data_IF_880881787373
#
_entry.id   IF_880881787373
#
_cell.length_a   1.000
_cell.length_b   1.000
_cell.length_c   1.000
_cell.angle_alpha   90.00
_cell.angle_beta   90.00
_cell.angle_gamma   90.00
#
_symmetry.space_group_name_H-M   'P 1'
#
loop_
_entity.id
_entity.type
_entity.pdbx_description
1 polymer ?
#
# COMPACT_ATOMS: atom_id res chain seq x y z
N UNK A 1 -40.83 -29.27 -8.20
CA UNK A 1 -41.81 -28.60 -7.12
C UNK A 1 -40.57 -27.12 -6.81
N UNK A 2 -39.54 -27.60 -5.92
CA UNK A 2 -38.47 -26.72 -5.68
C UNK A 2 -38.43 -25.43 -7.33
N UNK A 3 -37.92 -26.01 -8.69
CA UNK A 3 -37.85 -24.85 -9.49
C UNK A 3 -39.23 -23.81 -9.64
N UNK A 4 -40.36 -24.09 -9.69
CA UNK A 4 -41.18 -23.45 -9.84
C UNK A 4 -41.76 -22.40 -8.74
N UNK A 5 -40.89 -23.08 -7.43
CA UNK A 5 -41.39 -22.44 -6.44
C UNK A 5 -40.48 -21.10 -6.07
N UNK A 6 -39.39 -21.47 -6.81
CA UNK A 6 -37.81 -20.33 -6.93
C UNK A 6 -38.95 -19.44 -8.02
N UNK A 7 -39.26 -19.67 -9.07
CA UNK A 7 -39.61 -18.60 -9.57
C UNK A 7 -40.87 -17.46 -9.33
N UNK A 8 -41.81 -18.28 -8.30
CA UNK A 8 -42.94 -17.66 -8.21
C UNK A 8 -42.35 -16.96 -6.53
N UNK A 9 -41.15 -17.40 -5.91
CA UNK A 9 -40.79 -16.68 -4.42
C UNK A 9 -39.75 -15.36 -5.47
N UNK A 10 -38.83 -15.35 -6.94
CA UNK A 10 -38.72 -14.49 -7.21
C UNK A 10 -39.18 -13.13 -8.19
N UNK A 11 -40.95 -13.58 -8.43
CA UNK A 11 -41.57 -12.51 -9.04
C UNK A 11 -42.20 -11.99 -7.72
N UNK A 12 -42.80 -12.61 -6.63
CA UNK A 12 -43.12 -12.09 -5.31
C UNK A 12 -42.19 -10.82 -4.94
N UNK A 13 -41.06 -10.71 -5.33
CA UNK A 13 -39.97 -9.91 -4.52
C UNK A 13 -40.29 -8.30 -5.40
N UNK A 14 -40.38 -7.29 -4.31
CA UNK A 14 -40.20 -5.55 -4.62
C UNK A 14 -38.98 -5.37 -6.01
N UNK A 15 -38.17 -6.35 -5.45
CA UNK A 15 -37.21 -6.10 -6.41
C UNK A 15 -36.57 -7.34 -6.80
N UNK A 16 -37.02 -8.05 -7.67
CA UNK A 16 -36.42 -9.02 -8.36
C UNK A 16 -35.05 -9.56 -8.99
N UNK A 17 -34.18 -8.21 -9.07
CA UNK A 17 -32.81 -8.84 -8.85
C UNK A 17 -31.86 -8.84 -7.38
N UNK A 18 -32.62 -8.61 -6.35
CA UNK A 18 -32.17 -9.24 -4.92
C UNK A 18 -32.14 -10.23 -5.33
N UNK A 19 -30.76 -10.53 -4.96
CA UNK A 19 -30.19 -12.32 -4.95
C UNK A 19 -30.86 -13.03 -3.52
N UNK A 20 -30.80 -12.19 -2.91
CA UNK A 20 -31.72 -12.79 -1.08
C UNK A 20 -33.21 -11.71 -0.92
N UNK A 21 -34.01 -12.82 -0.15
CA UNK A 21 -34.78 -12.35 0.58
C UNK A 21 -34.18 -12.18 2.08
N UNK A 22 -34.76 -10.77 2.23
CA UNK A 22 -34.08 -10.42 3.92
C UNK A 22 -35.52 -10.73 4.41
N UNK A 23 -35.40 -11.49 5.50
CA UNK A 23 -36.25 -12.35 6.62
C UNK A 23 -35.70 -10.89 7.50
N UNK A 24 -36.57 -11.59 9.04
CA UNK A 24 -36.28 -11.08 10.73
C UNK A 24 -34.99 -11.35 11.07
N UNK A 25 -34.63 -12.41 10.42
CA UNK A 25 -33.18 -12.66 10.77
C UNK A 25 -31.77 -12.80 9.68
N UNK A 26 -32.28 -12.12 8.56
CA UNK A 26 -31.24 -11.11 7.59
C UNK A 26 -31.51 -10.25 7.06
N UNK A 27 -30.89 -8.68 7.88
CA UNK A 27 -30.89 -7.60 8.19
C UNK A 27 -29.69 -6.90 7.18
N UNK A 28 -29.59 -5.88 6.52
CA UNK A 28 -28.35 -5.44 6.64
C UNK A 28 -27.95 -4.58 7.79
N UNK A 29 -26.54 -4.38 8.02
CA UNK A 29 -26.09 -3.56 9.42
C UNK A 29 -27.08 -2.50 9.44
N UNK A 30 -27.46 -2.18 10.62
CA UNK A 30 -27.99 -0.89 11.18
C UNK A 30 -26.80 0.70 11.10
N UNK A 31 -25.60 -0.52 11.43
CA UNK A 31 -24.84 1.24 11.42
C UNK A 31 -23.58 0.42 10.47
N UNK A 32 -22.88 1.15 9.86
CA UNK A 32 -22.05 1.30 8.70
C UNK A 32 -22.47 0.35 7.18
N UNK A 33 -21.72 0.30 6.13
CA UNK A 33 -21.38 -0.19 5.05
C UNK A 33 -20.48 -0.52 4.02
N UNK A 34 -20.39 -1.47 3.68
CA UNK A 34 -19.52 -1.55 2.55
C UNK A 34 -19.43 -0.52 1.19
N UNK A 35 -18.36 0.60 1.51
CA UNK A 35 -18.64 1.34 0.21
C UNK A 35 -17.70 0.41 -0.70
N UNK A 36 -17.57 0.59 -1.90
CA UNK A 36 -17.01 0.41 -2.60
C UNK A 36 -15.63 1.03 -3.02
N UNK A 37 -14.57 -0.31 -3.44
CA UNK A 37 -13.42 0.21 -3.41
C UNK A 37 -12.77 1.79 -4.03
N UNK A 38 -13.50 1.53 -5.26
CA UNK A 38 -12.99 2.40 -6.22
C UNK A 38 -13.51 4.12 -5.38
N UNK A 39 -14.65 4.17 -4.73
CA UNK A 39 -15.10 5.36 -3.97
C UNK A 39 -14.06 5.52 -2.73
N UNK A 40 -13.73 4.45 -2.39
CA UNK A 40 -13.03 4.24 -0.99
C UNK A 40 -11.78 5.09 -1.12
N UNK A 41 -10.78 4.32 -2.89
CA UNK A 41 -9.68 5.11 -3.27
C UNK A 41 -9.77 6.58 -3.83
N UNK A 42 -11.01 7.18 -4.74
CA UNK A 42 -10.51 8.29 -4.99
C UNK A 42 -10.90 9.20 -3.68
N UNK A 43 -11.92 9.18 -2.50
CA UNK A 43 -11.95 9.90 -1.39
C UNK A 43 -10.79 10.15 -0.10
N UNK A 44 -10.06 9.09 -0.64
CA UNK A 44 -8.64 8.46 -0.06
C UNK A 44 -7.52 9.26 -0.06
N UNK A 45 -7.30 9.32 -1.80
CA UNK A 45 -6.97 10.42 -2.60
C UNK A 45 -7.03 11.87 -2.35
N UNK A 46 -8.59 11.85 -2.56
CA UNK A 46 -8.57 13.84 -2.77
C UNK A 46 -8.43 14.16 -1.11
N UNK A 47 -8.55 13.33 -0.13
CA UNK A 47 -8.10 13.59 1.58
C UNK A 47 -6.54 13.91 1.66
N UNK A 48 -5.86 12.91 0.94
CA UNK A 48 -4.52 13.56 0.87
C UNK A 48 -4.00 14.60 0.71
N UNK A 49 -4.73 14.91 -1.41
CA UNK A 49 -4.67 16.16 -1.38
C UNK A 49 -4.75 17.51 -0.64
N UNK A 50 -6.00 17.62 -0.18
CA UNK A 50 -6.45 18.47 0.95
C UNK A 50 -5.09 18.83 2.37
N UNK A 51 -4.77 17.25 3.14
CA UNK A 51 -3.82 17.43 3.86
C UNK A 51 -2.77 17.85 3.66
N UNK A 52 -2.51 17.59 2.17
CA UNK A 52 -0.67 17.73 1.57
C UNK A 52 -0.77 19.09 0.84
N UNK A 53 -1.82 19.92 1.21
CA UNK A 53 -1.85 21.34 0.11
C UNK A 53 -0.78 22.25 0.62
N UNK A 54 -0.27 21.87 1.78
CA UNK A 54 1.11 23.06 2.50
C UNK A 54 2.21 22.31 2.19
N UNK A 55 2.47 20.80 1.55
CA UNK A 55 4.04 20.59 1.20
C UNK A 55 4.26 21.28 -0.16
N UNK A 56 5.31 21.67 -0.26
CA UNK A 56 5.58 22.27 -1.52
C UNK A 56 5.90 21.25 -2.73
N UNK A 57 6.03 20.05 -2.30
CA UNK A 57 6.43 19.32 -3.51
C UNK A 57 5.77 17.96 -2.56
N UNK A 58 4.89 17.37 -3.67
CA UNK A 58 3.97 15.19 -2.96
C UNK A 58 4.79 14.57 -4.20
N UNK A 59 5.46 13.32 -3.86
CA UNK A 59 6.05 12.56 -4.12
C UNK A 59 5.42 10.94 -3.67
N UNK A 60 4.58 10.12 -4.82
CA UNK A 60 3.82 9.63 -4.10
C UNK A 60 4.24 8.06 -5.31
N UNK A 61 4.75 6.93 -4.04
CA UNK A 61 5.43 5.76 -4.75
C UNK A 61 4.43 4.83 -4.34
N UNK A 62 3.54 4.32 -5.27
CA UNK A 62 2.28 3.22 -5.04
C UNK A 62 2.10 2.09 -5.60
N UNK A 63 1.78 0.72 -5.56
CA UNK A 63 1.54 -0.23 -6.17
C UNK A 63 0.64 -0.33 -7.26
N UNK A 64 1.60 -1.35 -7.70
CA UNK A 64 0.53 -1.32 -9.47
C UNK A 64 -0.57 -1.28 -9.78
N UNK A 65 -1.45 -0.85 -8.83
CA UNK A 65 -3.15 -1.03 -9.32
C UNK A 65 -3.87 0.23 -9.94
N UNK A 66 -4.67 0.01 -10.98
CA UNK A 66 -5.26 1.05 -12.02
C UNK A 66 -6.43 2.19 -10.94
N UNK A 67 -6.54 1.26 -10.07
CA UNK A 67 -8.06 2.18 -8.85
C UNK A 67 -7.20 3.11 -8.63
N UNK A 68 -5.74 2.56 -8.13
CA UNK A 68 -5.18 3.63 -7.23
C UNK A 68 -4.42 4.87 -7.93
N UNK A 69 -3.89 4.13 -9.39
CA UNK A 69 -3.30 5.54 -10.09
C UNK A 69 -4.34 6.39 -10.75
N UNK A 70 -5.89 5.70 -11.28
CA UNK A 70 -6.68 6.46 -11.82
C UNK A 70 -7.12 7.77 -10.32
N UNK A 71 -7.11 7.38 -9.22
CA UNK A 71 -7.50 8.04 -7.39
C UNK A 71 -6.08 9.16 -7.73
N UNK A 72 -5.55 8.83 -7.66
CA UNK A 72 -3.94 9.28 -7.30
C UNK A 72 -3.80 10.58 -8.74
N UNK A 73 -4.28 10.54 -10.02
CA UNK A 73 -4.25 11.10 -11.10
C UNK A 73 -5.28 12.31 -10.92
N UNK A 74 -6.53 11.65 -10.82
CA UNK A 74 -7.43 12.75 -9.97
C UNK A 74 -7.55 13.63 -9.34
N UNK A 75 -6.96 13.19 -8.25
CA UNK A 75 -6.56 14.12 -6.67
C UNK A 75 -5.51 15.20 -7.23
N UNK A 76 -4.51 14.74 -8.07
CA UNK A 76 -3.19 15.38 -7.77
C UNK A 76 -3.29 16.28 -8.88
N UNK A 77 -4.37 15.96 -10.52
CA UNK A 77 -4.16 16.56 -11.50
C UNK A 77 -3.55 17.95 -11.68
N UNK A 78 -3.80 19.14 -10.92
CA UNK A 78 -3.67 20.38 -11.28
C UNK A 78 -1.84 20.18 -10.66
N UNK A 79 -1.54 19.57 -9.50
CA UNK A 79 -0.65 19.53 -9.02
C UNK A 79 0.64 19.12 -9.42
N UNK A 80 0.11 18.02 -10.96
CA UNK A 80 1.24 17.47 -11.26
C UNK A 80 1.49 18.28 -12.67
N UNK A 81 0.38 19.11 -13.35
CA UNK A 81 0.62 20.08 -14.54
C UNK A 81 1.48 21.28 -13.63
N UNK A 82 1.40 21.66 -12.66
CA UNK A 82 2.48 22.91 -11.45
C UNK A 82 3.98 22.34 -11.73
N UNK A 83 3.93 20.74 -11.81
CA UNK A 83 5.19 20.21 -11.18
C UNK A 83 5.55 20.43 -9.54
N UNK A 84 4.26 20.20 -9.13
CA UNK A 84 4.19 20.09 -7.38
C UNK A 84 4.05 18.90 -7.20
N UNK A 85 3.46 17.74 -8.12
CA UNK A 85 3.12 16.44 -7.92
C UNK A 85 3.97 15.56 -8.69
N UNK A 86 4.11 14.14 -8.20
CA UNK A 86 4.47 13.43 -9.18
C UNK A 86 4.37 11.75 -8.50
N UNK A 87 4.04 10.82 -9.59
CA UNK A 87 3.62 9.25 -8.99
C UNK A 87 4.26 8.43 -9.74
N UNK A 88 4.70 7.24 -8.89
CA UNK A 88 5.39 6.46 -9.01
C UNK A 88 4.58 5.22 -9.18
N UNK A 89 4.28 3.75 -9.65
CA UNK A 89 4.42 2.72 -9.66
C UNK A 89 5.84 2.05 -9.14
N UNK A 90 5.26 0.90 -8.17
CA UNK A 90 6.55 -0.05 -7.89
C UNK A 90 5.43 -1.42 -7.31
N UNK A 91 6.35 -2.48 -8.23
CA UNK A 91 6.43 -3.57 -8.66
C UNK A 91 7.57 -4.26 -7.46
N UNK A 92 6.71 -5.74 -7.12
CA UNK A 92 8.18 -5.96 -6.97
C UNK A 92 7.78 -7.76 -6.63
N UNK A 93 8.40 -8.66 -6.68
CA UNK A 93 8.06 -9.95 -6.94
C UNK A 93 7.29 -10.64 -6.11
N UNK A 94 6.35 -11.33 -6.90
CA UNK A 94 4.72 -11.49 -6.04
C UNK A 94 4.67 -13.05 -6.55
N UNK A 95 4.19 -13.53 -5.44
CA UNK A 95 3.77 -15.38 -5.76
C UNK A 95 4.94 -16.29 -5.95
N UNK A 96 6.14 -15.76 -5.41
CA UNK A 96 7.59 -16.82 -5.15
C UNK A 96 7.66 -17.63 -3.93
N UNK A 97 8.50 -18.77 -4.11
CA UNK A 97 8.64 -19.26 -3.56
C UNK A 97 10.22 -18.51 -2.71
N UNK A 98 10.19 -18.75 -1.22
CA UNK A 98 11.92 -18.16 -0.69
C UNK A 98 12.97 -18.07 -1.58
N UNK A 99 13.24 -19.26 -2.31
CA UNK A 99 14.45 -19.48 -2.69
C UNK A 99 14.49 -18.50 -4.13
N UNK A 100 13.52 -18.91 -4.64
CA UNK A 100 13.13 -17.38 -5.81
C UNK A 100 13.86 -16.00 -5.14
N UNK A 101 13.16 -15.56 -4.44
CA UNK A 101 13.54 -14.27 -3.52
C UNK A 101 14.87 -14.23 -3.42
N UNK A 102 15.46 -15.04 -2.87
CA UNK A 102 17.03 -15.77 -2.56
C UNK A 102 17.84 -15.80 -3.91
N UNK A 103 17.25 -16.02 -4.79
CA UNK A 103 18.12 -16.09 -6.34
C UNK A 103 18.05 -14.53 -6.79
N UNK A 104 16.85 -14.07 -6.82
CA UNK A 104 16.68 -12.95 -7.40
C UNK A 104 17.71 -11.27 -6.49
N UNK A 105 17.73 -11.76 -5.05
CA UNK A 105 18.40 -10.92 -4.27
C UNK A 105 19.87 -11.42 -4.56
N UNK A 106 20.28 -12.30 -4.58
CA UNK A 106 21.74 -12.74 -5.12
C UNK A 106 22.47 -12.19 -6.00
N UNK A 107 20.98 -12.20 -7.45
CA UNK A 107 22.02 -11.97 -8.85
C UNK A 107 22.03 -10.22 -8.93
N UNK A 108 21.13 -9.18 -8.06
CA UNK A 108 21.21 -7.92 -7.89
C UNK A 108 22.07 -8.02 -7.01
N UNK A 109 23.13 -8.66 -5.56
CA UNK A 109 24.01 -8.01 -4.85
C UNK A 109 25.07 -8.53 -5.90
N UNK A 110 25.31 -9.55 -6.58
CA UNK A 110 26.35 -10.03 -7.28
C UNK A 110 26.92 -8.83 -8.29
N UNK A 111 25.65 -8.13 -9.43
CA UNK A 111 25.38 -7.35 -10.42
C UNK A 111 26.03 -5.75 -9.42
N UNK A 112 25.74 -5.61 -8.34
CA UNK A 112 26.18 -4.27 -7.82
C UNK A 112 27.54 -4.95 -6.89
N UNK A 113 28.07 -5.50 -6.43
CA UNK A 113 29.73 -6.10 -6.35
C UNK A 113 30.47 -6.07 -7.71
N UNK A 114 30.47 -6.53 -9.00
CA UNK A 114 30.73 -6.33 -9.96
C UNK A 114 30.85 -4.81 -10.18
N UNK A 115 29.83 -4.07 -10.22
CA UNK A 115 29.96 -2.56 -10.46
C UNK A 115 30.42 -1.84 -9.35
N UNK A 116 30.71 -1.59 -8.34
CA UNK A 116 32.09 -1.13 -7.51
C UNK A 116 32.99 -1.61 -7.81
N UNK A 117 33.12 -2.75 -8.07
CA UNK A 117 34.87 -2.97 -8.78
C UNK A 117 35.05 -2.29 -9.63
N UNK A 118 34.34 -2.08 -10.90
CA UNK A 118 34.51 -1.05 -11.76
C UNK A 118 34.61 0.52 -11.33
N UNK A 119 33.92 0.93 -10.36
CA UNK A 119 34.23 2.20 -10.09
C UNK A 119 34.30 2.16 -8.46
N UNK A 120 35.79 2.23 -8.49
CA UNK A 120 36.35 1.97 -6.86
C UNK A 120 36.43 3.45 -6.06
N UNK A 121 35.92 4.44 -6.98
CA UNK A 121 36.09 5.86 -6.31
C UNK A 121 34.70 6.15 -6.14
N UNK A 122 34.07 5.33 -5.79
CA UNK A 122 32.27 6.08 -5.96
C UNK A 122 31.70 5.56 -4.92
N UNK A 123 30.87 6.69 -3.55
CA UNK A 123 30.42 5.91 -2.71
C UNK A 123 28.90 5.13 -2.85
N UNK A 124 28.39 4.07 -1.98
CA UNK A 124 27.56 3.18 -1.99
C UNK A 124 26.04 4.53 -2.89
N UNK A 125 26.25 5.35 -2.55
CA UNK A 125 24.75 6.51 -3.36
C UNK A 125 25.38 7.07 -4.54
N UNK A 126 26.00 7.14 -4.88
CA UNK A 126 26.62 7.14 -6.06
C UNK A 126 26.63 7.04 -6.99
N UNK A 127 27.20 5.41 -6.60
CA UNK A 127 26.93 4.35 -7.56
C UNK A 127 26.02 3.67 -7.87
N UNK A 128 24.87 3.82 -6.56
CA UNK A 128 23.34 3.57 -7.22
C UNK A 128 22.69 4.19 -7.95
N UNK A 129 23.49 5.49 -7.69
CA UNK A 129 22.68 6.57 -9.08
C UNK A 129 23.37 6.53 -10.42
N UNK A 130 24.38 6.30 -10.52
CA UNK A 130 25.32 5.65 -11.89
C UNK A 130 24.32 4.14 -12.42
N UNK A 131 24.35 3.64 -11.51
CA UNK A 131 23.40 1.76 -11.82
C UNK A 131 21.81 2.61 -12.52
N UNK A 132 21.54 3.53 -11.09
CA UNK A 132 20.14 3.75 -11.94
C UNK A 132 20.00 4.50 -13.46
N UNK A 133 20.92 5.56 -13.45
CA UNK A 133 21.15 6.39 -14.99
C UNK A 133 21.13 4.99 -16.01
N UNK A 134 21.79 4.50 -15.62
CA UNK A 134 21.90 2.85 -16.53
C UNK A 134 20.50 2.15 -16.88
N UNK A 135 19.76 1.82 -15.68
CA UNK A 135 18.52 1.28 -15.74
C UNK A 135 17.41 2.03 -16.43
N UNK A 136 17.26 3.46 -16.49
CA UNK A 136 16.31 3.92 -17.57
C UNK A 136 16.91 4.39 -18.74
N UNK A 137 18.25 4.27 -18.90
CA UNK A 137 18.30 3.96 -20.51
C UNK A 137 17.79 2.29 -21.38
N UNK A 138 17.58 1.40 -20.18
CA UNK A 138 17.29 0.37 -20.46
C UNK A 138 16.07 0.20 -19.82
N UNK A 139 15.02 1.02 -20.07
CA UNK A 139 13.51 0.80 -19.53
C UNK A 139 13.10 0.43 -20.88
N UNK A 140 11.91 -0.31 -20.05
CA UNK A 140 10.86 -1.15 -21.61
C UNK A 140 9.78 -0.64 -21.29
N UNK A 141 8.98 -0.59 -22.35
CA UNK A 141 7.85 -0.36 -22.36
C UNK A 141 6.66 -1.87 -22.28
N UNK A 142 5.98 -1.31 -21.40
CA UNK A 142 4.88 -2.26 -21.20
C UNK A 142 3.55 -2.54 -20.89
N UNK A 143 2.23 -3.02 -21.44
CA UNK A 143 0.75 -3.25 -21.05
C UNK A 143 0.40 -2.08 -22.02
N UNK A 144 -1.10 -1.87 -21.52
CA UNK A 144 -1.95 -1.37 -22.86
C UNK A 144 -1.67 0.41 -22.84
N UNK A 145 -1.26 1.10 -21.29
CA UNK A 145 -0.57 2.41 -21.61
C UNK A 145 1.00 2.65 -21.83
N UNK A 146 1.65 1.86 -22.56
CA UNK A 146 2.81 1.61 -22.15
C UNK A 146 3.71 2.12 -21.68
N UNK A 147 3.61 2.12 -20.01
CA UNK A 147 3.99 2.64 -19.10
C UNK A 147 6.12 2.07 -19.04
N UNK A 148 6.47 3.23 -18.58
CA UNK A 148 7.77 2.91 -18.99
C UNK A 148 8.55 2.38 -17.87
N UNK A 149 9.30 0.90 -17.47
CA UNK A 149 9.45 0.14 -16.54
C UNK A 149 11.08 -0.33 -16.26
N UNK A 150 11.79 0.12 -15.39
CA UNK A 150 12.75 0.07 -15.05
C UNK A 150 12.65 -1.22 -14.04
N UNK A 151 13.63 -1.69 -13.96
CA UNK A 151 14.57 -2.72 -12.34
C UNK A 151 15.28 -1.89 -11.38
N UNK A 152 14.96 -1.90 -10.15
CA UNK A 152 15.88 -1.12 -9.27
C UNK A 152 17.11 -2.08 -9.06
N UNK A 153 18.31 -1.74 -8.65
CA UNK A 153 19.24 -2.10 -8.58
C UNK A 153 19.45 -2.65 -7.56
N UNK A 154 18.93 -2.01 -6.46
CA UNK A 154 19.43 -2.21 -5.02
C UNK A 154 18.76 -3.67 -4.48
N UNK A 155 19.72 -4.84 -3.83
CA UNK A 155 18.86 -6.17 -3.32
C UNK A 155 18.24 -6.03 -1.86
N UNK A 156 17.31 -6.25 -2.10
CA UNK A 156 16.13 -6.19 -1.07
C UNK A 156 15.50 -7.66 -0.94
N UNK A 157 15.62 -7.98 0.62
CA UNK A 157 14.40 -9.48 0.43
C UNK A 157 13.39 -8.89 0.65
N UNK A 158 13.39 -7.71 0.76
CA UNK A 158 11.84 -7.32 1.16
C UNK A 158 11.00 -7.40 0.10
N UNK A 159 11.54 -6.19 -1.04
CA UNK A 159 11.67 -6.18 -2.50
C UNK A 159 11.88 -6.78 -3.63
N UNK A 160 12.18 -8.17 -3.81
CA UNK A 160 12.98 -8.67 -4.43
C UNK A 160 12.62 -8.43 -5.80
N UNK A 161 13.90 -8.62 -6.66
CA UNK A 161 13.37 -7.96 -8.24
C UNK A 161 12.25 -6.85 -8.35
N UNK A 162 12.97 -5.86 -7.53
CA UNK A 162 11.70 -4.54 -7.53
C UNK A 162 12.12 -3.61 -8.58
N UNK A 163 10.72 -3.54 -9.38
CA UNK A 163 10.58 -2.26 -10.92
C UNK A 163 9.51 -1.13 -10.44
N UNK A 164 10.23 -0.38 -11.10
CA UNK A 164 9.90 0.95 -10.89
C UNK A 164 9.21 1.87 -12.43
N UNK A 165 7.88 2.55 -12.26
CA UNK A 165 7.74 3.18 -13.40
C UNK A 165 7.33 4.47 -12.87
N UNK A 166 8.14 5.57 -13.78
CA UNK A 166 7.45 7.27 -13.55
C UNK A 166 5.70 6.85 -14.43
N UNK A 167 5.33 7.53 -13.74
CA UNK A 167 3.51 7.89 -14.05
C UNK A 167 3.37 8.87 -14.84
N UNK A 168 4.04 10.24 -14.58
CA UNK A 168 3.78 11.61 -13.93
C UNK A 168 5.36 12.39 -14.76
N UNK A 169 5.82 11.66 -15.43
CA UNK A 169 7.38 11.77 -16.02
C UNK A 169 6.97 12.54 -17.40
N UNK A 170 7.21 13.91 -17.44
CA UNK A 170 6.73 14.97 -18.51
C UNK A 170 8.18 15.22 -19.19
N UNK A 171 9.48 14.65 -18.60
CA UNK A 171 11.09 15.05 -19.33
C UNK A 171 11.38 16.31 -19.08
N UNK A 172 11.52 16.79 -18.09
CA UNK A 172 11.49 18.07 -17.71
C UNK A 172 12.68 17.99 -16.16
N UNK A 173 12.92 16.89 -16.14
CA UNK A 173 14.14 16.59 -14.87
C UNK A 173 15.25 16.04 -15.05
N UNK A 174 16.27 16.79 -14.54
CA UNK A 174 17.90 16.21 -15.29
C UNK A 174 17.96 14.77 -15.15
N UNK A 175 18.61 14.14 -15.41
CA UNK A 175 19.20 12.45 -15.55
C UNK A 175 19.20 12.15 -14.04
N UNK A 176 20.59 12.97 -13.48
CA UNK A 176 20.70 12.80 -12.23
C UNK A 176 19.66 12.38 -10.98
N UNK A 177 18.86 13.71 -10.92
CA UNK A 177 17.88 14.41 -10.28
C UNK A 177 16.76 12.94 -10.35
N UNK A 178 16.37 12.28 -11.38
CA UNK A 178 15.60 11.51 -11.96
C UNK A 178 15.67 9.74 -11.28
N UNK A 179 17.15 9.81 -11.32
CA UNK A 179 17.71 8.45 -11.24
C UNK A 179 17.69 8.52 -9.54
N UNK A 180 17.82 9.84 -9.15
CA UNK A 180 17.83 10.09 -7.44
C UNK A 180 16.55 9.58 -6.92
N UNK A 181 15.62 9.86 -7.65
CA UNK A 181 13.83 9.64 -7.38
C UNK A 181 13.48 8.51 -7.89
N UNK A 182 13.66 7.72 -8.55
CA UNK A 182 14.12 6.34 -9.11
C UNK A 182 14.16 5.74 -7.88
N UNK A 183 15.54 5.92 -6.74
CA UNK A 183 15.94 5.11 -6.07
C UNK A 183 15.63 5.27 -4.73
N UNK A 184 14.80 6.09 -4.71
CA UNK A 184 13.53 6.24 -3.48
C UNK A 184 12.81 5.67 -3.53
N UNK A 185 11.98 5.15 -4.54
CA UNK A 185 11.15 3.92 -4.59
C UNK A 185 11.22 3.09 -3.64
N UNK A 186 10.36 2.69 -3.38
CA UNK A 186 9.68 1.65 -2.18
C UNK A 186 8.52 1.68 -1.86
N UNK A 187 7.84 0.25 -1.65
CA UNK A 187 6.79 -0.05 -0.73
C UNK A 187 6.97 -0.71 0.92
N UNK A 188 8.26 -0.41 1.38
CA UNK A 188 8.53 -1.62 2.23
C UNK A 188 8.28 -0.74 3.28
N UNK A 189 7.98 0.38 3.60
CA UNK A 189 7.41 1.33 4.97
C UNK A 189 5.91 0.83 4.70
N UNK A 190 4.67 1.04 3.72
CA UNK A 190 3.57 0.45 3.97
C UNK A 190 3.21 -0.45 3.93
N UNK A 191 4.15 -1.69 3.59
CA UNK A 191 3.78 -2.95 3.67
C UNK A 191 4.54 -3.50 5.26
N UNK A 192 5.38 -3.03 5.67
CA UNK A 192 5.69 -3.22 7.43
C UNK A 192 4.54 -2.62 8.18
N UNK A 193 3.97 -1.64 7.64
CA UNK A 193 3.07 -1.11 8.56
C UNK A 193 1.78 -2.36 8.20
N UNK A 194 1.37 -2.42 7.42
CA UNK A 194 0.22 -3.37 7.01
C UNK A 194 0.44 -4.92 7.75
N UNK A 195 1.72 -5.34 7.46
CA UNK A 195 2.03 -6.23 7.88
C UNK A 195 1.72 -6.53 9.56
N UNK A 196 2.10 -5.42 10.29
CA UNK A 196 2.05 -4.94 11.37
C UNK A 196 0.83 -4.97 11.95
N UNK A 197 -0.36 -4.56 11.18
CA UNK A 197 -1.94 -4.19 11.71
C UNK A 197 -1.86 -5.44 11.47
N UNK A 198 -1.84 -6.22 10.27
CA UNK A 198 -2.43 -7.52 10.70
C UNK A 198 -2.04 -9.12 11.37
N UNK A 199 -0.87 -8.50 11.98
CA UNK A 199 -0.45 -9.58 13.14
C UNK A 199 -0.67 -9.17 14.48
N UNK A 200 -1.07 -8.30 14.45
CA UNK A 200 -1.41 -7.79 15.96
C UNK A 200 -3.37 -7.30 15.99
N UNK A 201 -3.74 -7.39 15.22
CA UNK A 201 -5.35 -7.20 14.75
C UNK A 201 -6.02 -8.68 14.33
N UNK A 202 -6.31 -8.91 15.16
CA UNK A 202 -7.54 -10.26 14.80
C UNK A 202 -8.28 -9.79 13.02
N UNK A 203 -9.03 -8.94 13.69
CA UNK A 203 -10.01 -8.46 12.29
C UNK A 203 -9.33 -7.64 11.36
N UNK A 204 -8.23 -7.53 11.10
CA UNK A 204 -7.28 -7.41 10.11
C UNK A 204 -6.63 -8.47 9.62
N UNK A 205 -6.33 -9.48 10.01
CA UNK A 205 -5.87 -10.66 9.61
C UNK A 205 -6.64 -10.94 7.88
N UNK A 206 -5.04 -11.42 6.91
CA UNK A 206 -6.01 -11.69 5.87
C UNK A 206 -6.12 -13.69 5.83
N UNK A 207 -7.61 -13.67 5.08
CA UNK A 207 -8.13 -15.10 5.31
C UNK A 207 -6.81 -16.02 4.39
N UNK A 208 -6.90 -16.98 4.82
CA UNK A 208 -6.42 -18.10 4.22
C UNK A 208 -7.27 -19.21 3.38
N UNK A 209 -6.69 -18.67 2.14
CA UNK A 209 -7.95 -19.60 1.55
C UNK A 209 -7.46 -21.25 1.10
N UNK A 210 -8.05 -21.94 1.94
CA UNK A 210 -7.81 -23.17 2.04
C UNK A 210 -8.40 -24.23 0.73
N UNK A 211 -7.96 -24.47 -0.12
CA UNK A 211 -8.41 -25.36 -1.53
C UNK A 211 -9.60 -26.28 -0.77
N UNK A 212 -10.08 -26.57 -0.14
CA UNK A 212 -11.19 -27.69 0.40
C UNK A 212 -12.72 -26.42 0.11
N UNK A 213 -12.60 -25.54 0.51
CA UNK A 213 -13.91 -24.35 0.75
C UNK A 213 -14.13 -23.72 -0.68
N UNK A 214 -14.37 -24.06 -1.72
CA UNK A 214 -14.87 -23.12 -2.65
C UNK A 214 -14.78 -22.15 -3.18
N UNK A 215 -13.40 -21.66 -2.53
CA UNK A 215 -12.94 -19.57 -2.70
C UNK A 215 -14.34 -19.06 -1.58
N UNK A 216 -15.00 -19.73 -0.59
CA UNK A 216 -15.94 -18.64 0.19
C UNK A 216 -15.17 -18.40 1.64
N UNK A 217 -15.04 -17.56 1.13
CA UNK A 217 -14.01 -16.62 3.00
C UNK A 217 -14.58 -15.91 3.87
N UNK A 218 -15.23 -16.56 4.76
CA UNK A 218 -15.96 -16.41 6.25
C UNK A 218 -14.89 -16.85 6.92
N UNK A 219 -13.97 -15.83 7.94
CA UNK A 219 -13.38 -15.91 8.83
C UNK A 219 -14.06 -15.54 10.18
N UNK A 220 -13.91 -16.56 11.31
CA UNK A 220 -14.66 -16.42 12.43
C UNK A 220 -13.77 -15.25 13.58
N UNK A 221 -12.84 -14.82 12.66
CA UNK A 221 -12.09 -13.44 12.88
C UNK A 221 -13.19 -12.09 12.41
N UNK A 222 -14.03 -12.20 11.35
CA UNK A 222 -14.31 -11.26 10.67
C UNK A 222 -15.23 -10.25 11.74
N UNK A 223 -14.98 -8.70 11.56
CA UNK A 223 -15.95 -8.07 12.62
C UNK A 223 -17.52 -8.46 11.99
N UNK A 224 -17.98 -8.47 13.01
CA UNK A 224 -20.07 -8.88 12.59
C UNK A 224 -20.34 -7.24 12.23
N UNK A 225 -19.75 -6.65 13.32
CA UNK A 225 -19.55 -5.16 12.74
C UNK A 225 -18.76 -4.45 12.48
N UNK A 226 -19.11 -3.74 10.90
CA UNK A 226 -17.49 -3.47 10.53
C UNK A 226 -16.30 -2.34 11.40
N UNK A 227 -17.56 -1.25 12.03
CA UNK A 227 -16.96 -0.10 13.08
C UNK A 227 -15.93 -0.68 14.23
N UNK A 228 -16.09 -1.75 14.67
CA UNK A 228 -15.10 -2.42 15.51
C UNK A 228 -13.65 -2.70 14.60
N UNK A 229 -13.70 -2.96 13.51
CA UNK A 229 -12.49 -2.76 12.91
C UNK A 229 -11.78 -1.01 12.92
N UNK A 230 -12.76 -0.48 12.64
CA UNK A 230 -12.34 0.83 12.10
C UNK A 230 -12.01 1.06 13.50
N UNK A 231 -12.52 1.41 14.95
CA UNK A 231 -12.16 1.08 16.08
C UNK A 231 -11.17 0.88 16.60
N UNK A 232 -10.75 -0.51 16.43
CA UNK A 232 -9.43 -0.95 16.92
C UNK A 232 -7.87 -0.51 15.72
N UNK A 233 -8.42 -0.21 14.57
CA UNK A 233 -7.60 0.41 13.70
C UNK A 233 -7.22 1.68 14.42
N UNK A 234 -8.01 2.57 14.81
CA UNK A 234 -7.38 3.92 15.57
C UNK A 234 -7.01 3.38 16.67
N UNK A 235 -6.80 2.99 16.81
CA UNK A 235 -6.41 2.38 18.72
C UNK A 235 -4.59 1.91 18.09
N UNK A 236 -4.73 1.42 17.42
CA UNK A 236 -3.45 0.85 16.53
C UNK A 236 -2.15 2.15 15.92
N UNK A 237 -3.56 2.76 15.34
CA UNK A 237 -2.64 4.47 14.77
C UNK A 237 -2.34 4.86 16.15
N UNK A 238 -3.00 5.27 16.94
CA UNK A 238 -2.20 6.07 18.03
C UNK A 238 -1.12 5.48 18.48
N UNK A 239 -1.08 3.97 18.83
CA UNK A 239 -0.13 3.00 19.01
C UNK A 239 1.30 3.07 18.88
N UNK A 240 0.77 3.06 17.46
CA UNK A 240 1.98 2.38 16.35
C UNK A 240 2.85 4.11 16.29
N UNK A 241 2.04 5.33 15.90
CA UNK A 241 2.79 6.19 15.77
C UNK A 241 3.49 6.98 17.26
N UNK A 242 2.60 6.73 17.76
CA UNK A 242 3.21 7.58 19.41
C UNK A 242 3.86 6.97 20.43
N UNK A 243 3.49 5.55 20.32
CA UNK A 243 4.05 4.76 21.48
C UNK A 243 4.96 3.77 21.55
N UNK A 244 4.73 2.71 20.27
CA UNK A 244 6.32 1.99 19.62
C UNK A 244 6.98 2.62 19.37
N UNK A 245 8.25 2.77 19.85
CA UNK A 245 9.28 3.07 19.56
C UNK A 245 10.23 1.99 18.27
N UNK A 246 10.76 2.12 17.46
CA UNK A 246 11.47 1.41 16.23
C UNK A 246 13.01 1.10 17.30
N UNK A 247 13.73 0.44 16.68
CA UNK A 247 15.06 -0.21 17.22
C UNK A 247 16.47 0.91 17.70
N UNK A 248 15.95 2.11 16.82
CA UNK A 248 16.76 3.77 17.14
C UNK A 248 15.93 4.31 18.38
N UNK A 249 14.45 3.83 19.25
CA UNK A 249 14.15 4.35 19.91
C UNK A 249 13.40 5.60 19.67
N UNK A 250 13.09 5.94 18.17
CA UNK A 250 12.39 6.54 17.87
C UNK A 250 11.02 6.22 17.24
N UNK A 251 9.84 7.26 17.82
CA UNK A 251 8.84 6.66 17.20
C UNK A 251 8.40 7.68 15.38
N UNK A 252 7.02 7.21 15.37
CA UNK A 252 6.76 7.74 13.79
C UNK A 252 6.28 9.21 14.19
N UNK A 253 5.99 9.32 15.07
CA UNK A 253 5.35 11.20 15.52
C UNK A 253 6.67 11.64 15.70
N UNK A 254 7.73 10.80 16.37
CA UNK A 254 9.12 12.20 16.62
C UNK A 254 9.89 12.22 15.65
N UNK A 255 9.55 11.15 14.36
CA UNK A 255 9.86 11.98 12.88
C UNK A 255 9.69 12.79 12.28
N UNK A 256 8.09 13.78 13.02
CA UNK A 256 7.70 14.10 11.97
C UNK A 256 7.60 15.53 13.37
N UNK A 257 7.99 15.36 14.10
CA UNK A 257 8.63 16.42 15.28
C UNK A 257 6.82 16.80 16.18
N UNK A 258 6.12 15.65 15.80
CA UNK A 258 4.96 15.84 16.59
C UNK A 258 4.68 15.28 18.21
N UNK A 259 6.24 14.38 18.31
CA UNK A 259 5.88 14.32 19.76
C UNK A 259 7.75 14.63 19.76
N UNK A 260 8.03 14.71 21.10
CA UNK A 260 9.31 14.73 21.85
C UNK A 260 10.07 13.52 22.23
N UNK A 261 9.28 12.72 22.53
CA UNK A 261 9.37 11.22 22.99
C UNK A 261 8.51 10.08 22.84
N UNK A 262 8.48 9.07 23.14
CA UNK A 262 7.62 7.88 23.26
C UNK A 262 6.80 7.84 24.10
N UNK A 263 5.40 8.25 23.93
CA UNK A 263 4.46 8.41 24.72
C UNK A 263 4.15 6.41 25.36
N UNK A 264 3.99 6.98 26.82
CA UNK A 264 3.18 5.63 27.36
C UNK A 264 1.58 6.05 27.43
N UNK A 265 1.77 3.91 27.49
CA UNK A 265 0.42 3.71 27.20
C UNK A 265 -0.60 4.34 27.96
N UNK A 266 -0.27 4.09 29.47
CA UNK A 266 -0.98 4.99 30.61
C UNK A 266 -1.27 6.74 30.17
N UNK A 267 -0.31 7.25 29.59
CA UNK A 267 -0.82 8.49 29.12
C UNK A 267 -1.76 8.77 28.53
N UNK A 268 -2.16 7.97 27.68
CA UNK A 268 -3.46 7.85 26.56
C UNK A 268 -4.63 7.07 27.11
N UNK A 269 -4.30 5.71 27.92
CA UNK A 269 -5.47 5.17 28.54
C UNK A 269 -5.30 5.72 29.64
N UNK A 270 -6.37 6.29 30.02
CA UNK A 270 -6.50 7.08 32.10
C UNK A 270 -7.49 5.34 32.82
N UNK A 271 -6.49 4.97 33.51
CA UNK A 271 -6.77 3.81 33.91
C UNK A 271 -7.08 4.58 35.64
N UNK A 272 -9.04 4.68 35.33
CA UNK A 272 -9.17 5.01 36.49
C UNK A 272 -9.15 3.37 37.00
N UNK A 273 -8.04 3.42 38.74
CA UNK A 273 -8.45 2.70 39.23
C UNK A 273 -9.94 2.36 40.53
N UNK A 274 -10.42 1.54 40.32
CA UNK A 274 -10.97 1.47 41.35
C UNK A 274 -10.56 1.51 42.73
N UNK A 275 -11.24 2.43 43.54
CA UNK A 275 -11.26 2.68 44.54
C UNK A 275 -11.85 1.80 45.50
#
# INVERSE_FOLDING_TARGET
>A
MEIAETYEDAESRADVEASESKNSDMALPSHGMQVRESYTMHGHFQLLAAMLQGAEKVRVYMDQDSGIRAAFLAAFVDRIKERTADGWYVSVLKETTIHDKEAAVKLARDRLKAEAETHPGLDQDELLVELMKREMRCATRVGQYDDLWLEHPMPSMSEPAKKVCWLTDLGDYDEEHAARLYSKASLHAVDRFFMQTRRRLSMAERSIITASKDRRVWHGHSAYRPENLAMTLETFRVFYNYCKASDDGRTPAMRLDLAKGPIQLEEVLYFQGKA
#
